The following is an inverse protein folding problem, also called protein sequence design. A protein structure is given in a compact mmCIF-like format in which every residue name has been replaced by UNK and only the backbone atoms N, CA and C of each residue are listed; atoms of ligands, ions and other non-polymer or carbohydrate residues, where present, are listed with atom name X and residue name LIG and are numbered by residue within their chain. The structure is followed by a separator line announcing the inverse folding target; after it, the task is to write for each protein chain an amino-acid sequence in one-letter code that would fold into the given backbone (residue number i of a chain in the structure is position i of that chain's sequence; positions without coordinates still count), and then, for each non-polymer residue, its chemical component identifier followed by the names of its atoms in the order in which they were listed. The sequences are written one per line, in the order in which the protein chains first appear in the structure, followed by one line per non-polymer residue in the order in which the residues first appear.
data_IF_396689080945
#
_entry.id   IF_396689080945
#
_cell.length_a   1.000
_cell.length_b   1.000
_cell.length_c   1.000
_cell.angle_alpha   90.00
_cell.angle_beta   90.00
_cell.angle_gamma   90.00
#
_symmetry.space_group_name_H-M   'P 1'
#
loop_
_entity.id
_entity.type
_entity.pdbx_description
1 polymer ?
#
# COMPACT_ATOMS: atom_id res chain seq x y z
N UNK A 1 13.94 -13.19 6.24
CA UNK A 1 14.49 -12.40 6.97
C UNK A 1 15.40 -12.89 8.49
N UNK A 2 16.24 -12.81 9.44
CA UNK A 2 17.19 -12.58 10.15
C UNK A 2 17.17 -11.96 11.21
N UNK A 3 17.28 -12.54 12.25
CA UNK A 3 17.02 -11.90 13.75
C UNK A 3 18.84 -12.21 14.30
N UNK A 4 19.52 -10.92 14.48
CA UNK A 4 20.38 -11.27 15.89
C UNK A 4 20.11 -10.27 17.01
N UNK A 5 19.91 -11.37 18.17
CA UNK A 5 19.79 -10.67 19.70
C UNK A 5 20.78 -10.81 20.13
N UNK A 6 21.25 -9.78 20.98
CA UNK A 6 22.60 -9.81 21.78
C UNK A 6 23.45 -10.11 21.45
N UNK A 7 23.74 -9.02 20.21
CA UNK A 7 25.63 -9.75 19.35
C UNK A 7 25.94 -8.67 18.93
N UNK A 8 27.01 -8.11 19.15
CA UNK A 8 27.90 -7.15 19.59
C UNK A 8 28.23 -7.04 18.36
N UNK A 9 28.91 -8.02 17.39
CA UNK A 9 29.75 -8.03 16.41
C UNK A 9 28.06 -7.55 15.09
N UNK A 10 27.40 -8.27 15.37
CA UNK A 10 26.46 -7.96 14.17
C UNK A 10 25.24 -6.17 14.48
N UNK A 11 25.93 -6.14 15.85
CA UNK A 11 25.42 -4.52 15.61
C UNK A 11 26.62 -3.55 15.32
N UNK A 12 28.10 -4.24 15.58
CA UNK A 12 28.68 -3.18 14.99
C UNK A 12 29.40 -3.18 13.53
N UNK A 13 28.20 -4.44 12.60
CA UNK A 13 28.22 -4.26 11.52
C UNK A 13 26.70 -3.51 11.15
N UNK A 14 25.97 -3.58 11.37
CA UNK A 14 24.74 -2.98 10.87
C UNK A 14 24.57 -1.29 11.32
N UNK A 15 25.18 -0.70 12.97
CA UNK A 15 24.78 0.54 13.48
C UNK A 15 25.75 0.95 12.73
N UNK A 16 25.60 2.37 12.22
CA UNK A 16 26.00 3.46 11.64
C UNK A 16 26.33 5.01 12.13
N UNK A 17 26.96 5.10 12.71
CA UNK A 17 27.04 6.59 12.91
C UNK A 17 26.93 8.06 12.05
N UNK A 18 25.58 8.06 11.99
CA UNK A 18 25.56 9.38 11.35
C UNK A 18 26.35 10.42 11.25
N UNK A 19 26.80 11.10 12.85
CA UNK A 19 27.61 12.38 13.25
C UNK A 19 28.47 11.95 12.56
N UNK A 20 28.95 10.84 12.00
CA UNK A 20 30.58 10.64 11.84
C UNK A 20 30.39 10.75 9.79
N UNK A 21 29.29 9.87 9.40
CA UNK A 21 28.91 9.61 8.05
C UNK A 21 28.74 11.34 7.56
N UNK A 22 28.33 12.23 7.93
CA UNK A 22 27.30 12.94 7.50
C UNK A 22 28.73 14.12 7.27
N UNK A 23 29.94 13.32 8.12
CA UNK A 23 31.21 14.35 7.66
C UNK A 23 32.26 13.64 6.35
N UNK A 24 31.92 12.45 5.76
CA UNK A 24 32.59 11.98 4.53
C UNK A 24 32.71 12.82 3.15
N UNK A 25 32.61 13.16 2.83
CA UNK A 25 33.11 14.05 1.31
C UNK A 25 31.52 13.09 0.01
N UNK A 26 31.02 13.82 -0.36
CA UNK A 26 29.80 13.24 -1.17
C UNK A 26 28.51 12.38 -0.25
N UNK A 27 28.40 12.52 1.26
CA UNK A 27 27.66 11.96 1.64
C UNK A 27 26.38 13.32 1.51
N UNK A 28 25.66 12.87 1.52
CA UNK A 28 24.10 13.62 1.71
C UNK A 28 22.96 13.34 2.62
N UNK A 29 22.49 14.26 3.53
CA UNK A 29 22.10 13.97 4.56
C UNK A 29 21.28 14.93 5.43
N UNK A 30 20.72 14.88 6.84
CA UNK A 30 20.33 15.88 7.63
C UNK A 30 20.24 15.64 8.95
N UNK A 31 21.43 16.10 9.77
CA UNK A 31 21.72 16.09 11.44
C UNK A 31 20.23 16.54 12.20
N UNK A 32 19.38 17.58 11.72
CA UNK A 32 18.45 18.21 12.50
C UNK A 32 17.56 18.82 11.55
N UNK A 33 16.44 18.00 10.34
CA UNK A 33 15.07 18.66 9.59
C UNK A 33 14.34 19.45 10.47
N UNK A 34 14.23 20.29 10.48
CA UNK A 34 13.05 21.41 10.95
C UNK A 34 11.74 20.90 10.94
N UNK A 35 10.79 20.23 9.88
CA UNK A 35 10.27 19.58 10.34
C UNK A 35 9.67 17.76 10.55
N UNK A 36 10.78 17.75 11.09
CA UNK A 36 11.35 16.36 11.77
C UNK A 36 11.56 16.20 13.05
N UNK A 37 11.99 17.38 13.43
CA UNK A 37 12.86 18.01 14.93
C UNK A 37 11.70 18.47 15.33
N UNK A 38 11.59 18.54 16.93
CA UNK A 38 10.37 19.71 17.49
C UNK A 38 9.32 19.51 17.19
N UNK A 39 8.20 18.05 16.86
CA UNK A 39 7.34 18.00 15.83
C UNK A 39 6.55 16.93 16.27
N UNK A 40 5.44 17.08 15.71
CA UNK A 40 4.81 15.62 16.09
C UNK A 40 3.66 15.53 14.65
N UNK A 41 3.39 14.12 14.35
CA UNK A 41 2.67 13.48 13.10
C UNK A 41 3.07 14.27 11.81
N UNK A 42 4.38 14.56 11.49
CA UNK A 42 4.84 15.36 10.53
C UNK A 42 5.69 13.97 9.63
N UNK A 43 5.70 14.48 8.39
CA UNK A 43 6.28 13.63 7.23
C UNK A 43 7.09 13.99 6.45
N UNK A 44 8.62 13.79 6.05
CA UNK A 44 9.16 15.21 5.00
C UNK A 44 9.54 13.72 4.00
N UNK A 45 9.72 13.88 2.76
CA UNK A 45 10.53 13.61 1.36
C UNK A 45 11.70 13.61 1.15
N UNK A 46 12.14 12.64 1.30
CA UNK A 46 13.13 12.49 0.90
C UNK A 46 13.67 11.15 -0.93
N UNK A 47 15.02 12.13 -1.15
CA UNK A 47 14.99 11.59 -2.58
C UNK A 47 16.15 10.81 -2.28
N UNK A 48 16.40 9.15 -2.38
CA UNK A 48 17.76 8.56 -3.00
C UNK A 48 18.71 9.07 -4.12
N UNK A 49 20.02 8.54 -3.51
CA UNK A 49 20.85 8.32 -5.29
C UNK A 49 20.64 7.89 -5.65
N UNK A 50 20.29 6.42 -5.23
CA UNK A 50 20.20 5.24 -6.15
C UNK A 50 18.86 4.97 -6.16
N UNK A 51 18.80 3.64 -7.18
CA UNK A 51 17.20 3.20 -7.12
C UNK A 51 17.38 2.19 -6.18
N UNK A 52 16.27 2.17 -5.46
CA UNK A 52 15.70 0.78 -4.28
C UNK A 52 14.63 -0.16 -4.80
N UNK A 53 15.32 -1.62 -4.86
CA UNK A 53 14.02 -1.91 -5.48
C UNK A 53 13.15 -2.46 -4.15
N UNK A 54 12.39 -2.61 -4.20
CA UNK A 54 11.23 -2.67 -3.22
C UNK A 54 9.60 -3.34 -3.96
N UNK A 55 9.51 -4.49 -3.50
CA UNK A 55 8.24 -5.47 -4.37
C UNK A 55 8.14 -5.31 -6.05
N UNK A 56 9.67 -5.22 -6.58
CA UNK A 56 9.92 -5.18 -7.66
C UNK A 56 9.57 -3.87 -8.47
N UNK A 57 9.53 -2.92 -7.69
CA UNK A 57 9.54 -0.97 -8.18
C UNK A 57 10.88 -0.77 -7.70
N UNK A 58 11.22 -0.07 -8.96
CA UNK A 58 12.50 0.78 -8.67
C UNK A 58 12.51 2.11 -8.11
N UNK A 59 12.49 2.51 -6.58
CA UNK A 59 11.66 3.85 -6.32
C UNK A 59 12.80 4.59 -5.82
N UNK A 60 13.36 5.82 -6.10
CA UNK A 60 13.72 7.03 -5.46
C UNK A 60 13.56 7.78 -5.01
N UNK A 61 12.02 8.13 -4.51
CA UNK A 61 11.79 8.91 -3.52
C UNK A 61 10.76 7.82 -2.18
N UNK A 62 10.90 8.43 -1.23
CA UNK A 62 10.39 8.00 0.24
C UNK A 62 10.00 9.27 0.45
N UNK A 63 9.08 9.08 1.96
CA UNK A 63 8.95 10.29 2.55
C UNK A 63 8.89 9.45 4.59
N UNK A 64 10.10 10.16 5.12
CA UNK A 64 10.63 9.57 6.74
C UNK A 64 9.29 10.35 7.27
N UNK A 65 8.53 9.42 8.55
CA UNK A 65 7.70 10.30 9.19
C UNK A 65 8.26 10.05 10.96
N UNK A 66 7.97 10.74 11.34
CA UNK A 66 7.76 10.93 12.80
C UNK A 66 8.07 9.55 13.86
N UNK A 67 6.67 9.15 13.28
CA UNK A 67 6.65 8.48 14.14
C UNK A 67 7.02 6.47 14.00
N UNK A 68 8.52 7.09 13.06
CA UNK A 68 9.15 5.85 12.97
C UNK A 68 9.27 5.32 12.10
N UNK A 69 8.68 5.28 11.05
CA UNK A 69 8.65 4.81 9.89
C UNK A 69 9.03 5.60 8.38
N UNK A 70 9.46 4.79 7.07
CA UNK A 70 9.21 5.37 6.11
C UNK A 70 8.00 4.92 5.67
N UNK A 71 7.25 5.69 4.47
CA UNK A 71 6.25 6.12 3.09
C UNK A 71 7.07 5.48 2.31
N UNK A 72 6.53 4.68 1.64
CA UNK A 72 7.48 4.62 0.07
C UNK A 72 6.21 4.07 -1.32
N UNK A 73 5.14 4.84 -0.60
CA UNK A 73 3.87 4.74 -1.87
C UNK A 73 4.28 6.12 -2.45
N UNK A 74 3.89 5.97 -4.02
CA UNK A 74 3.96 7.26 -5.00
C UNK A 74 2.86 8.78 -4.50
N UNK A 75 1.57 8.66 -4.40
CA UNK A 75 1.15 9.28 -3.82
C UNK A 75 0.94 10.06 -2.13
N UNK A 76 1.21 10.83 -1.75
CA UNK A 76 1.14 11.33 -0.17
C UNK A 76 -0.65 11.37 0.03
N UNK A 77 -0.99 10.24 1.14
CA UNK A 77 -2.08 10.72 2.08
C UNK A 77 -2.11 10.47 3.28
N UNK A 78 -3.26 11.18 4.28
CA UNK A 78 -3.39 11.12 5.70
C UNK A 78 -3.52 9.50 6.63
N UNK A 79 -3.03 8.66 5.64
CA UNK A 79 -2.86 7.78 6.35
C UNK A 79 -1.92 6.56 5.94
N UNK A 80 -0.43 7.51 5.75
CA UNK A 80 0.77 7.03 5.79
C UNK A 80 1.23 5.77 6.29
N UNK A 81 0.69 5.86 7.40
CA UNK A 81 0.73 4.55 8.47
C UNK A 81 0.05 3.11 7.79
N UNK A 82 -1.12 3.56 7.19
CA UNK A 82 -1.84 2.06 7.09
C UNK A 82 -1.94 1.59 5.62
N UNK A 83 -0.52 1.74 4.63
CA UNK A 83 -0.73 1.10 3.46
C UNK A 83 0.84 0.65 3.23
N UNK A 84 2.02 1.73 2.30
CA UNK A 84 3.11 1.09 2.32
C UNK A 84 4.22 1.94 2.85
N UNK A 85 4.76 0.77 3.36
CA UNK A 85 5.67 1.39 4.74
C UNK A 85 6.82 0.50 4.98
N UNK A 86 7.82 0.81 5.30
CA UNK A 86 9.20 0.45 6.13
C UNK A 86 9.07 0.73 7.50
N UNK A 87 8.99 -0.08 8.29
CA UNK A 87 8.91 0.52 10.22
C UNK A 87 9.85 -0.15 11.11
N UNK A 88 10.70 0.13 10.95
CA UNK A 88 11.18 -0.55 11.96
C UNK A 88 10.67 -0.49 13.27
N UNK A 89 10.53 0.72 13.88
CA UNK A 89 9.02 0.68 14.74
C UNK A 89 8.35 1.67 14.37
N UNK A 90 7.33 1.51 13.84
CA UNK A 90 6.13 2.22 13.79
C UNK A 90 5.17 2.55 15.05
N UNK A 91 5.39 3.67 16.36
CA UNK A 91 3.77 3.90 17.15
C UNK A 91 4.26 5.58 17.07
N UNK A 92 3.49 5.87 18.60
CA UNK A 92 2.61 7.30 18.72
C UNK A 92 4.06 7.93 18.87
N UNK A 93 4.99 8.13 18.18
CA UNK A 93 6.20 8.85 18.74
C UNK A 93 6.31 10.65 18.49
N UNK A 94 6.96 10.90 19.83
CA UNK A 94 6.83 12.54 19.61
C UNK A 94 9.01 13.00 19.37
N UNK A 95 8.67 14.61 19.07
CA UNK A 95 10.02 14.76 18.68
C UNK A 95 10.06 15.78 19.41
N UNK A 96 8.80 16.74 19.58
CA UNK A 96 8.52 18.04 20.48
C UNK A 96 9.45 18.04 21.83
N UNK A 97 10.05 16.36 22.67
CA UNK A 97 10.30 16.39 23.48
C UNK A 97 12.14 16.51 23.53
N UNK A 98 12.64 17.09 24.76
CA UNK A 98 14.22 17.74 24.62
C UNK A 98 15.31 16.49 23.99
N UNK A 99 16.01 17.04 22.96
CA UNK A 99 17.05 16.15 22.68
C UNK A 99 16.73 14.82 21.57
N UNK A 100 15.09 14.71 21.27
CA UNK A 100 14.84 13.81 19.88
C UNK A 100 15.53 14.22 18.72
N UNK A 101 15.42 13.66 17.74
CA UNK A 101 16.19 14.28 16.78
C UNK A 101 15.74 12.98 15.82
N UNK A 102 15.64 13.44 14.86
CA UNK A 102 15.52 12.61 13.39
C UNK A 102 16.96 12.88 12.33
N UNK A 103 17.29 11.76 12.31
CA UNK A 103 18.78 12.16 11.42
C UNK A 103 18.77 10.94 10.42
N UNK A 104 19.15 11.65 9.29
CA UNK A 104 19.61 10.58 8.10
C UNK A 104 20.44 11.00 6.85
N UNK A 105 20.79 9.93 6.17
CA UNK A 105 21.98 10.02 5.31
C UNK A 105 22.02 8.94 3.98
N UNK A 106 22.54 9.69 3.12
CA UNK A 106 22.82 8.74 1.90
C UNK A 106 24.02 8.34 1.39
N UNK A 107 24.87 7.97 0.80
CA UNK A 107 26.47 7.88 0.79
C UNK A 107 26.15 7.14 -0.85
N UNK A 108 25.20 7.10 -1.60
CA UNK A 108 25.62 5.91 -2.47
C UNK A 108 25.29 4.73 -2.41
N UNK A 109 25.40 3.85 -1.51
CA UNK A 109 25.56 2.33 -1.14
C UNK A 109 24.63 2.13 -0.20
N UNK A 110 23.96 2.86 0.55
CA UNK A 110 23.35 2.95 1.33
C UNK A 110 22.48 4.11 2.16
N UNK A 111 21.19 4.39 2.37
CA UNK A 111 20.55 5.43 2.64
C UNK A 111 19.95 4.65 4.48
N UNK A 112 20.36 5.67 5.29
CA UNK A 112 19.98 5.25 6.56
C UNK A 112 19.24 6.42 7.12
N UNK A 113 18.19 6.03 7.91
CA UNK A 113 17.64 7.04 8.93
C UNK A 113 17.49 6.38 10.10
N UNK A 114 18.00 7.69 11.42
CA UNK A 114 17.52 6.95 13.03
C UNK A 114 16.65 8.08 13.48
N UNK A 115 15.70 7.73 14.41
CA UNK A 115 14.91 8.31 15.32
C UNK A 115 15.56 8.03 16.88
N UNK A 116 16.37 9.35 17.08
CA UNK A 116 17.17 9.43 18.27
C UNK A 116 16.73 9.61 19.52
N UNK A 117 16.73 9.03 20.02
CA UNK A 117 16.29 9.71 21.55
C UNK A 117 14.45 9.82 21.31
N UNK A 118 13.86 9.60 20.59
CA UNK A 118 12.00 9.61 20.42
C UNK A 118 11.41 9.22 21.38
N UNK A 119 10.20 9.41 22.10
CA UNK A 119 9.17 8.88 23.29
C UNK A 119 8.08 9.01 22.90
N UNK A 120 7.25 8.10 23.53
CA UNK A 120 6.21 7.94 23.15
C UNK A 120 4.99 8.91 23.88
N UNK A 121 4.24 9.76 22.90
CA UNK A 121 3.36 10.74 23.48
C UNK A 121 2.34 10.91 24.79
N UNK A 122 2.13 8.92 24.68
CA UNK A 122 1.27 8.88 26.07
C UNK A 122 2.05 8.31 27.08
N UNK A 123 3.26 8.03 26.98
CA UNK A 123 3.95 6.95 27.83
C UNK A 123 5.17 7.42 27.82
N UNK A 124 5.44 8.33 28.21
CA UNK A 124 6.69 9.33 28.33
C UNK A 124 7.43 8.78 29.47
N UNK A 125 7.48 7.65 30.48
CA UNK A 125 7.54 7.17 31.67
C UNK A 125 8.61 5.80 31.11
N UNK A 126 8.34 5.56 30.06
CA UNK A 126 8.76 4.31 29.05
C UNK A 126 10.29 4.76 29.08
N UNK A 127 10.47 6.10 28.51
CA UNK A 127 11.80 6.77 28.23
C UNK A 127 11.84 7.07 26.79
N UNK A 128 13.40 7.14 26.59
CA UNK A 128 13.46 7.53 25.10
C UNK A 128 14.30 6.47 24.41
N UNK A 129 13.66 5.94 22.86
CA UNK A 129 13.80 4.87 22.27
C UNK A 129 15.12 5.68 21.08
N UNK A 130 16.08 4.68 21.02
CA UNK A 130 16.82 4.79 19.58
C UNK A 130 17.23 3.88 18.61
N UNK A 131 16.84 4.03 17.06
CA UNK A 131 16.75 2.49 16.77
C UNK A 131 16.63 3.72 15.07
N UNK A 132 17.84 2.95 14.12
CA UNK A 132 17.80 2.79 12.63
C UNK A 132 17.07 2.00 11.94
N UNK A 133 16.93 2.25 10.43
CA UNK A 133 16.96 1.42 9.11
C UNK A 133 17.78 2.23 8.22
N UNK A 134 18.65 0.73 7.65
CA UNK A 134 19.20 1.11 6.15
C UNK A 134 18.81 0.19 5.60
N UNK A 135 18.52 0.96 4.00
CA UNK A 135 18.20 0.72 2.53
C UNK A 135 19.41 0.40 2.03
N UNK A 136 19.22 -0.92 1.34
CA UNK A 136 20.70 -0.77 0.82
C UNK A 136 20.37 -1.20 -0.07
N UNK A 137 21.75 -0.81 -1.59
CA UNK A 137 21.08 -0.53 -2.92
C UNK A 137 21.00 -1.61 -3.74
N UNK A 138 21.52 -3.01 -2.66
CA UNK A 138 20.81 -4.51 -4.00
C UNK A 138 19.19 -4.76 -3.35
N UNK A 139 18.73 -4.15 -2.40
CA UNK A 139 17.32 -3.87 -1.76
C UNK A 139 17.20 -4.86 -0.43
N UNK A 140 18.60 -4.94 0.27
CA UNK A 140 18.30 -5.42 1.43
C UNK A 140 18.18 -4.32 2.85
N UNK A 141 17.18 -4.42 3.82
CA UNK A 141 17.04 -3.57 4.79
C UNK A 141 17.57 -4.31 5.66
N UNK A 142 18.02 -3.46 6.93
CA UNK A 142 18.75 -3.52 8.18
C UNK A 142 17.71 -3.08 9.18
N UNK A 143 17.20 -3.00 10.48
CA UNK A 143 16.28 -2.90 11.60
C UNK A 143 17.55 -2.62 12.23
N UNK A 144 17.66 -1.75 13.21
CA UNK A 144 19.17 -1.87 14.37
C UNK A 144 18.09 -1.12 15.66
N UNK A 145 18.24 -1.72 16.60
CA UNK A 145 17.89 -1.42 18.23
C UNK A 145 18.66 -1.00 18.66
N UNK A 146 19.22 -0.33 19.30
CA UNK A 146 20.21 0.34 19.92
C UNK A 146 19.58 0.72 21.29
N UNK A 147 18.17 1.33 21.82
CA UNK A 147 17.76 1.36 22.85
C UNK A 147 16.63 1.37 22.68
N UNK A 148 15.79 -0.14 23.53
CA UNK A 148 14.47 -0.34 23.57
C UNK A 148 13.98 -0.28 25.13
N UNK A 149 13.70 0.67 25.99
CA UNK A 149 13.88 0.93 27.36
C UNK A 149 12.53 0.05 27.78
N UNK A 150 11.17 -0.35 26.61
CA UNK A 150 10.11 -0.92 27.28
C UNK A 150 9.95 -2.56 26.23
N UNK A 151 9.09 -3.24 26.82
CA UNK A 151 8.36 -4.10 25.72
C UNK A 151 7.61 -3.06 24.72
N UNK A 152 7.66 -3.59 23.29
CA UNK A 152 7.20 -3.45 22.50
C UNK A 152 5.60 -3.35 22.42
N UNK A 153 5.83 -4.91 22.83
CA UNK A 153 3.88 -5.28 23.21
C UNK A 153 3.17 -4.96 24.11
N UNK A 154 3.50 -3.87 24.91
CA UNK A 154 2.78 -2.47 25.83
C UNK A 154 2.95 -1.54 25.58
N UNK A 155 3.14 -0.76 24.43
CA UNK A 155 2.84 0.39 23.62
C UNK A 155 1.46 0.68 23.51
N UNK A 156 0.85 1.59 23.73
CA UNK A 156 -0.45 1.74 23.04
C UNK A 156 -0.80 2.18 21.50
N UNK A 157 -1.88 1.24 21.16
CA UNK A 157 -2.01 1.63 19.60
C UNK A 157 -3.05 2.59 19.82
N UNK A 158 -3.73 2.83 20.24
CA UNK A 158 -4.99 3.59 20.56
C UNK A 158 -5.36 4.94 19.62
N UNK A 159 -3.97 5.71 19.90
CA UNK A 159 -3.83 6.94 19.16
C UNK A 159 -3.32 6.86 17.93
N UNK A 160 -2.11 5.65 17.70
CA UNK A 160 -1.01 5.28 16.31
C UNK A 160 -1.11 3.96 16.30
N UNK A 161 -1.44 3.56 15.25
CA UNK A 161 -1.04 2.05 15.19
C UNK A 161 0.33 1.66 15.41
N UNK A 162 0.93 0.34 15.88
CA UNK A 162 2.06 0.02 16.63
C UNK A 162 2.69 -1.28 15.59
N UNK A 163 3.35 -0.92 14.58
CA UNK A 163 3.89 -2.27 13.78
C UNK A 163 5.30 -1.94 13.70
N UNK A 164 5.96 -3.33 13.17
CA UNK A 164 7.30 -3.69 12.87
C UNK A 164 7.52 -4.14 11.85
N UNK A 165 7.97 -3.67 10.67
CA UNK A 165 8.43 -4.70 9.70
C UNK A 165 8.34 -3.89 8.02
N UNK A 166 7.76 -4.58 7.03
CA UNK A 166 7.08 -3.77 5.45
C UNK A 166 5.94 -4.50 5.13
N UNK A 167 5.27 -3.80 4.67
CA UNK A 167 4.51 -3.45 3.82
C UNK A 167 4.15 -3.06 2.64
N UNK A 168 3.33 -3.42 1.33
CA UNK A 168 3.00 -3.14 0.32
C UNK A 168 1.57 -3.10 -0.23
N UNK A 169 1.17 -2.43 -0.73
CA UNK A 169 -0.44 -2.17 -0.47
C UNK A 169 -1.13 -1.16 -2.14
N UNK A 170 -1.89 -1.24 -2.89
CA UNK A 170 -2.44 -0.36 -3.55
C UNK A 170 -3.44 0.48 -2.93
N UNK A 171 -3.97 1.21 -3.29
CA UNK A 171 -5.18 2.14 -2.67
C UNK A 171 -5.86 1.98 -4.68
N UNK A 172 -7.23 1.86 -3.94
CA UNK A 172 -8.47 1.88 -5.06
C UNK A 172 -9.47 2.88 -4.86
N UNK A 173 -10.00 3.53 -5.70
CA UNK A 173 -11.54 3.79 -5.58
C UNK A 173 -12.54 3.34 -5.94
N UNK A 174 -13.42 3.18 -5.23
CA UNK A 174 -14.49 2.33 -5.71
C UNK A 174 -16.13 3.18 -5.01
N UNK A 175 -16.04 3.66 -6.44
CA UNK A 175 -17.35 3.94 -6.64
C UNK A 175 -18.79 3.18 -6.69
N UNK A 176 -18.92 3.32 -4.88
CA UNK A 176 -20.18 2.27 -4.51
C UNK A 176 -21.61 3.06 -5.47
N UNK A 177 -22.08 2.39 -6.03
CA UNK A 177 -23.24 2.20 -6.64
C UNK A 177 -24.09 2.00 -5.67
N UNK A 178 -24.72 2.35 -4.72
CA UNK A 178 -25.39 2.23 -3.69
C UNK A 178 -27.31 2.21 -4.30
N UNK A 179 -28.21 1.47 -5.21
CA UNK A 179 -29.18 1.26 -5.05
C UNK A 179 -30.17 1.97 -4.36
N UNK A 180 -30.61 3.16 -4.31
CA UNK A 180 -31.52 3.43 -3.19
C UNK A 180 -32.88 2.99 -3.17
N UNK A 181 -33.60 2.33 -1.94
CA UNK A 181 -35.09 1.77 -2.21
C UNK A 181 -36.04 3.07 -2.31
N UNK A 182 -36.18 3.57 -3.24
CA UNK A 182 -36.85 4.86 -4.16
C UNK A 182 -36.40 5.05 -5.22
N UNK A 183 -37.16 4.71 -6.57
CA UNK A 183 -36.47 4.59 -7.70
C UNK A 183 -36.50 6.09 -8.46
N UNK A 184 -35.87 6.61 -8.10
CA UNK A 184 -35.92 8.31 -8.54
C UNK A 184 -34.69 9.38 -8.39
N UNK A 185 -33.61 8.74 -7.50
CA UNK A 185 -32.30 9.50 -6.87
C UNK A 185 -31.36 8.38 -6.93
N UNK A 186 -30.39 8.89 -8.10
CA UNK A 186 -29.28 8.08 -7.97
C UNK A 186 -27.96 8.87 -6.68
N UNK A 187 -28.07 8.49 -5.68
CA UNK A 187 -27.53 9.09 -5.02
C UNK A 187 -25.71 8.70 -5.44
N UNK A 188 -25.37 9.84 -5.58
CA UNK A 188 -23.71 9.76 -5.40
C UNK A 188 -22.79 9.48 -4.89
N UNK A 189 -22.95 8.55 -4.09
CA UNK A 189 -21.76 8.04 -2.85
C UNK A 189 -20.82 8.71 -3.18
N UNK A 190 -19.87 9.23 -2.23
CA UNK A 190 -18.35 9.54 -2.23
C UNK A 190 -17.80 8.21 -2.60
N UNK A 191 -16.72 8.34 -3.48
CA UNK A 191 -16.03 7.05 -3.96
C UNK A 191 -14.97 6.89 -2.95
N UNK A 192 -15.33 6.05 -2.21
CA UNK A 192 -14.53 5.23 -1.02
C UNK A 192 -12.98 4.02 -1.53
N UNK A 193 -12.39 4.89 -0.75
CA UNK A 193 -10.78 4.40 -1.23
C UNK A 193 -10.87 3.12 -0.16
N UNK A 194 -10.59 1.90 -0.86
CA UNK A 194 -10.09 1.04 -0.99
C UNK A 194 -8.86 0.76 -0.92
N UNK A 195 -8.06 -0.07 0.58
CA UNK A 195 -6.49 -0.25 0.42
C UNK A 195 -7.11 -1.79 0.27
N UNK A 196 -5.97 -2.33 -0.74
CA UNK A 196 -5.46 -4.03 -0.88
C UNK A 196 -4.19 -3.93 -0.57
N UNK A 197 -3.96 -4.67 0.65
CA UNK A 197 -2.36 -4.96 1.58
C UNK A 197 -2.18 -6.32 -0.05
N UNK A 198 -1.08 -5.97 -0.44
CA UNK A 198 -0.13 -7.26 -1.28
C UNK A 198 0.62 -8.11 -0.38
N UNK A 199 1.24 -7.43 -0.08
CA UNK A 199 2.26 -9.06 1.11
C UNK A 199 2.78 -7.98 2.36
N UNK A 200 3.01 -8.05 3.13
CA UNK A 200 3.10 -7.73 4.58
C UNK A 200 3.99 -8.94 5.61
N UNK A 201 5.29 -8.82 5.84
CA UNK A 201 6.95 -9.31 6.62
C UNK A 201 6.44 -8.64 8.06
N UNK A 202 5.90 -9.24 8.64
CA UNK A 202 6.14 -8.59 10.17
C UNK A 202 7.04 -8.83 11.04
N UNK A 203 7.38 -7.99 12.14
CA UNK A 203 8.58 -8.58 12.59
C UNK A 203 7.22 -9.18 14.39
N UNK A 204 7.62 -9.77 14.85
CA UNK A 204 7.12 -10.09 16.36
C UNK A 204 7.66 -9.44 17.73
N UNK A 205 6.70 -8.03 17.90
CA UNK A 205 7.13 -7.59 18.78
C UNK A 205 7.94 -7.51 19.99
N UNK A 206 8.22 -8.74 20.45
CA UNK A 206 8.41 -9.32 21.65
C UNK A 206 10.35 -9.68 21.17
N UNK A 207 10.55 -9.47 19.95
CA UNK A 207 11.90 -9.63 19.10
C UNK A 207 12.28 -8.15 18.91
N UNK A 208 11.51 -7.13 19.03
CA UNK A 208 12.07 -5.76 19.14
C UNK A 208 12.37 -5.22 20.39
N UNK A 209 13.96 -5.70 20.67
CA UNK A 209 14.95 -5.35 22.16
C UNK A 209 16.07 -4.56 21.97
N UNK A 210 16.30 -3.95 22.90
CA UNK A 210 17.68 -3.22 22.84
C UNK A 210 18.63 -4.31 22.34
N UNK A 211 20.20 -4.20 21.79
CA UNK A 211 21.12 -4.58 21.18
C UNK A 211 20.45 -5.99 20.19
N UNK A 212 19.88 -5.49 19.21
CA UNK A 212 19.36 -6.36 18.39
C UNK A 212 19.33 -5.82 16.75
N UNK A 213 19.50 -6.42 15.95
CA UNK A 213 19.67 -6.48 14.47
C UNK A 213 18.16 -7.55 14.12
N UNK A 214 17.61 -6.55 12.58
CA UNK A 214 16.72 -7.42 12.04
C UNK A 214 17.46 -7.57 10.75
N UNK A 215 17.43 -8.38 10.04
CA UNK A 215 17.75 -8.18 8.47
C UNK A 215 16.73 -8.67 7.83
N UNK A 216 16.40 -7.86 6.44
CA UNK A 216 15.43 -8.47 4.86
C UNK A 216 16.24 -8.52 4.33
N UNK A 217 16.54 -9.76 3.58
CA UNK A 217 17.37 -10.25 2.79
C UNK A 217 16.59 -9.90 1.51
N UNK A 218 17.24 -9.33 0.11
CA UNK A 218 16.69 -9.19 -0.85
C UNK A 218 16.48 -9.98 -1.72
N UNK A 219 15.32 -10.81 -1.71
CA UNK A 219 14.68 -11.89 -2.73
C UNK A 219 14.89 -11.75 -4.21
N UNK A 220 15.59 -12.11 -4.67
CA UNK A 220 15.20 -11.74 -6.57
C UNK A 220 13.87 -11.98 -6.90
N UNK A 221 13.91 -10.95 -7.95
CA UNK A 221 12.33 -10.95 -8.33
C UNK A 221 12.22 -11.64 -9.55
N UNK A 222 11.21 -13.25 -8.78
CA UNK A 222 11.48 -13.83 -9.71
C UNK A 222 9.83 -13.56 -10.78
N UNK A 223 10.01 -14.51 -11.81
CA UNK A 223 8.71 -13.62 -12.91
C UNK A 223 7.24 -13.54 -12.71
N UNK A 224 7.52 -14.44 -11.48
CA UNK A 224 5.91 -14.18 -10.85
C UNK A 224 5.87 -12.62 -9.95
N UNK A 225 6.80 -12.23 -9.06
CA UNK A 225 7.29 -11.13 -8.82
C UNK A 225 7.01 -9.64 -9.81
N UNK A 226 7.43 -10.20 -10.55
CA UNK A 226 7.94 -9.28 -12.25
C UNK A 226 6.30 -9.11 -12.97
N UNK A 227 5.35 -10.08 -12.42
CA UNK A 227 3.93 -9.98 -13.08
C UNK A 227 3.27 -8.95 -12.07
N UNK A 228 3.70 -9.32 -10.59
CA UNK A 228 3.08 -8.58 -9.33
C UNK A 228 3.27 -7.05 -9.58
N UNK A 229 4.86 -6.44 -10.01
CA UNK A 229 4.63 -5.35 -9.61
C UNK A 229 4.42 -4.64 -11.16
N UNK A 230 3.80 -5.33 -12.15
CA UNK A 230 2.30 -4.59 -12.98
C UNK A 230 1.35 -4.08 -12.34
N UNK A 231 0.89 -4.88 -10.76
CA UNK A 231 -0.43 -4.70 -9.88
C UNK A 231 -0.25 -3.32 -9.60
N UNK A 232 0.63 -2.78 -8.99
CA UNK A 232 1.28 -1.23 -8.26
C UNK A 232 1.09 -0.86 -9.32
N UNK A 233 1.43 -0.24 -10.90
CA UNK A 233 1.24 -0.33 -12.27
C UNK A 233 -0.49 0.05 -12.64
N UNK A 234 -1.53 -0.94 -11.44
CA UNK A 234 -2.78 -1.10 -11.83
C UNK A 234 -3.39 0.38 -11.78
N UNK A 235 -2.72 0.75 -10.24
CA UNK A 235 -3.35 2.15 -9.90
C UNK A 235 -3.47 3.12 -10.85
N UNK A 236 -1.95 3.59 -11.60
CA UNK A 236 -1.67 4.20 -12.97
C UNK A 236 -2.63 4.19 -14.17
N UNK A 237 -2.49 2.68 -14.22
CA UNK A 237 -3.76 1.99 -15.46
C UNK A 237 -5.03 2.98 -15.40
N UNK A 238 -5.43 2.51 -14.06
CA UNK A 238 -7.13 2.73 -13.53
C UNK A 238 -6.92 4.38 -13.95
N UNK A 239 -6.54 4.92 -13.24
CA UNK A 239 -6.21 6.43 -12.91
C UNK A 239 -6.23 7.45 -14.59
N UNK A 240 -5.02 6.34 -15.06
CA UNK A 240 -5.36 6.93 -16.63
C UNK A 240 -6.15 6.40 -17.51
N UNK A 241 -7.37 5.80 -17.60
CA UNK A 241 -8.21 4.77 -18.20
C UNK A 241 -7.63 4.55 -19.60
N UNK A 242 -6.29 3.88 -19.06
CA UNK A 242 -5.62 3.05 -20.08
C UNK A 242 -6.49 1.65 -20.66
N UNK A 243 -7.86 1.34 -20.24
CA UNK A 243 -8.77 0.97 -20.88
C UNK A 243 -8.86 1.28 -22.29
N UNK A 244 -9.12 2.50 -22.56
CA UNK A 244 -9.77 2.97 -23.85
C UNK A 244 -8.32 3.87 -24.69
N UNK A 245 -7.20 3.62 -24.45
CA UNK A 245 -6.38 3.28 -25.39
C UNK A 245 -5.58 2.56 -25.86
N UNK A 246 -6.39 2.17 -27.57
CA UNK A 246 -5.66 1.32 -28.19
C UNK A 246 -4.71 1.11 -28.38
N UNK A 247 -3.50 0.04 -28.01
CA UNK A 247 -2.49 0.12 -28.31
C UNK A 247 -1.08 1.00 -28.09
N UNK A 248 0.21 0.82 -27.73
CA UNK A 248 1.44 0.74 -27.61
C UNK A 248 1.39 2.10 -25.85
N UNK A 249 1.82 1.26 -24.97
CA UNK A 249 2.74 1.91 -23.83
C UNK A 249 3.66 0.67 -23.43
N UNK A 250 5.07 0.89 -23.82
CA UNK A 250 5.76 -0.48 -24.07
C UNK A 250 6.27 -1.51 -23.15
N UNK A 251 5.93 -2.47 -23.80
CA UNK A 251 6.89 -3.72 -23.23
C UNK A 251 7.77 -4.35 -24.03
N UNK A 252 8.73 -3.29 -24.16
CA UNK A 252 9.97 -3.13 -24.85
C UNK A 252 11.52 -3.18 -23.96
N UNK A 253 12.77 -4.42 -23.38
CA UNK A 253 13.58 -3.56 -22.75
C UNK A 253 14.26 -2.87 -23.70
N UNK A 254 14.06 -1.67 -24.43
CA UNK A 254 14.86 -0.99 -24.89
C UNK A 254 14.50 0.47 -25.25
N UNK A 255 15.25 1.53 -25.30
CA UNK A 255 14.66 2.96 -25.52
C UNK A 255 14.17 3.87 -24.83
N UNK A 256 15.03 4.05 -23.42
CA UNK A 256 14.12 5.21 -22.35
C UNK A 256 15.63 6.34 -22.73
N UNK A 257 14.98 7.14 -24.22
CA UNK A 257 16.13 8.08 -24.09
C UNK A 257 15.08 9.58 -24.62
N UNK A 258 14.98 10.29 -24.25
CA UNK A 258 14.85 11.99 -24.82
C UNK A 258 12.95 11.98 -24.61
N UNK A 259 12.27 13.76 -24.77
CA UNK A 259 11.50 14.09 -23.85
C UNK A 259 10.82 14.55 -22.84
N UNK A 260 11.40 14.81 -21.68
CA UNK A 260 10.85 16.76 -22.17
C UNK A 260 9.57 17.16 -21.48
N UNK A 261 9.98 18.11 -20.13
CA UNK A 261 8.96 18.94 -19.63
C UNK A 261 7.60 19.62 -20.63
N UNK A 262 6.56 19.98 -19.84
CA UNK A 262 6.02 21.20 -20.64
C UNK A 262 5.14 21.69 -19.53
N UNK A 263 4.55 22.68 -18.75
CA UNK A 263 3.48 23.09 -18.01
C UNK A 263 2.60 23.89 -18.80
N UNK A 264 1.43 24.11 -18.06
CA UNK A 264 0.09 24.90 -18.89
C UNK A 264 -1.18 24.66 -18.53
N UNK A 265 -2.27 25.25 -18.13
CA UNK A 265 -3.22 25.40 -17.88
C UNK A 265 -4.78 25.44 -18.81
N UNK A 266 -5.47 25.24 -18.93
CA UNK A 266 -6.61 25.73 -19.57
C UNK A 266 -8.24 25.26 -18.74
N UNK A 267 -9.19 25.64 -19.00
CA UNK A 267 -10.39 25.45 -18.74
C UNK A 267 -11.69 25.52 -19.27
N UNK A 268 -12.91 25.62 -18.60
CA UNK A 268 -14.18 26.00 -18.98
C UNK A 268 -15.25 24.47 -19.91
N UNK A 269 -16.27 24.42 -19.51
CA UNK A 269 -17.88 24.64 -20.09
C UNK A 269 -17.88 23.82 -20.97
N UNK A 270 -19.20 22.66 -21.23
CA UNK A 270 -20.35 23.25 -21.76
C UNK A 270 -21.24 21.91 -21.94
N UNK A 271 -22.46 22.50 -22.06
CA UNK A 271 -23.75 21.07 -21.83
C UNK A 271 -24.68 21.26 -23.85
N UNK A 272 -25.50 20.54 -24.04
CA UNK A 272 -26.24 20.59 -24.49
C UNK A 272 -27.78 19.11 -23.78
N UNK A 273 -28.83 19.44 -24.35
CA UNK A 273 -30.04 18.94 -23.84
C UNK A 273 -31.33 19.28 -24.72
N UNK A 274 -32.48 18.77 -24.87
CA UNK A 274 -33.02 17.26 -24.79
C UNK A 274 -33.62 16.41 -26.40
N UNK A 275 -34.24 15.78 -26.76
CA UNK A 275 -35.27 14.91 -25.91
C UNK A 275 -35.65 13.70 -26.09
N UNK A 276 -36.95 12.92 -26.79
CA UNK A 276 -38.03 12.95 -27.77
C UNK A 276 -39.10 12.39 -27.20
N UNK A 277 -39.90 12.45 -26.52
CA UNK A 277 -41.78 12.26 -26.37
C UNK A 277 -42.37 11.02 -26.47
N UNK A 278 -42.39 10.75 -25.57
CA UNK A 278 -44.22 10.00 -25.39
C UNK A 278 -45.12 9.43 -26.39
N UNK A 279 -46.03 8.22 -25.96
CA UNK A 279 -46.53 7.65 -24.92
C UNK A 279 -47.03 6.19 -25.08
N UNK A 280 -47.39 5.20 -24.26
CA UNK A 280 -48.57 4.98 -23.57
C UNK A 280 -48.45 4.35 -22.42
N UNK A 281 -50.10 3.82 -22.23
CA UNK A 281 -50.67 3.44 -20.81
C UNK A 281 -51.82 2.44 -20.70
N UNK A 282 -52.05 1.89 -19.74
CA UNK A 282 -53.10 1.56 -18.96
C UNK A 282 -53.45 -0.31 -19.62
N UNK A 283 -53.97 -0.66 -18.22
CA UNK A 283 -54.74 -2.09 -18.42
C UNK A 283 -54.54 -3.41 -17.88
N UNK A 284 -55.20 -3.91 -16.95
CA UNK A 284 -55.41 -5.46 -16.31
C UNK A 284 -56.99 -5.51 -16.52
N UNK A 285 -57.88 -6.56 -16.44
CA UNK A 285 -57.57 -7.82 -15.77
C UNK A 285 -57.44 -9.01 -16.78
N UNK A 286 -58.02 -10.68 -15.76
CA UNK A 286 -58.77 -11.55 -15.86
C UNK A 286 -58.37 -12.62 -17.38
N UNK A 287 -58.48 -13.64 -17.35
CA UNK A 287 -58.94 -14.74 -16.30
C UNK A 287 -58.93 -16.09 -16.22
N UNK A 288 -59.06 -17.14 -15.79
CA UNK A 288 -58.25 -18.38 -15.72
C UNK A 288 -58.39 -19.18 -17.17
N UNK A 289 -57.41 -20.11 -17.08
CA UNK A 289 -58.31 -21.58 -17.03
C UNK A 289 -57.20 -22.87 -16.41
N UNK A 290 -57.58 -24.21 -16.18
CA UNK A 290 -56.73 -25.04 -15.60
C UNK A 290 -56.30 -26.03 -17.10
N UNK A 291 -55.46 -26.65 -16.76
CA UNK A 291 -54.52 -27.92 -17.22
C UNK A 291 -53.89 -28.58 -17.03
N UNK A 292 -53.76 -29.89 -16.42
CA UNK A 292 -52.73 -30.57 -16.34
C UNK A 292 -52.22 -31.95 -17.02
N UNK A 293 -51.24 -32.34 -17.28
CA UNK A 293 -50.35 -33.42 -17.29
C UNK A 293 -49.43 -33.72 -17.97
N UNK A 294 -48.54 -34.72 -17.13
CA UNK A 294 -47.07 -34.97 -17.54
C UNK A 294 -45.77 -34.10 -18.42
N UNK A 295 -44.69 -33.65 -17.50
CA UNK A 295 -43.69 -33.47 -18.36
C UNK A 295 -42.04 -33.35 -17.10
N UNK A 296 -42.11 -34.34 -16.75
CA UNK A 296 -41.18 -33.43 -15.56
C UNK A 296 -39.65 -34.07 -15.57
N UNK A 297 -39.05 -34.86 -16.68
CA UNK A 297 -38.01 -35.12 -16.78
C UNK A 297 -37.51 -34.23 -17.98
N UNK A 298 -37.98 -33.86 -19.04
CA UNK A 298 -37.59 -32.47 -19.56
C UNK A 298 -37.41 -31.11 -18.86
N UNK A 299 -38.16 -30.76 -18.51
CA UNK A 299 -38.25 -29.11 -17.86
C UNK A 299 -37.11 -29.35 -16.45
N UNK A 300 -36.56 -30.91 -15.97
CA UNK A 300 -35.74 -30.78 -15.23
C UNK A 300 -34.42 -30.72 -15.64
N UNK A 301 -34.20 -31.02 -17.04
CA UNK A 301 -33.01 -31.24 -17.94
C UNK A 301 -32.84 -30.13 -18.34
N UNK A 302 -33.61 -29.47 -19.12
CA UNK A 302 -33.45 -27.92 -18.95
C UNK A 302 -32.88 -26.88 -17.92
N UNK A 303 -33.45 -27.33 -16.92
CA UNK A 303 -33.12 -26.26 -15.76
C UNK A 303 -31.71 -26.65 -15.34
N UNK A 304 -31.15 -27.68 -15.24
CA UNK A 304 -30.15 -28.34 -14.89
C UNK A 304 -28.74 -27.52 -16.00
N UNK A 305 -29.21 -28.15 -17.41
CA UNK A 305 -28.57 -27.70 -18.35
C UNK A 305 -28.09 -25.76 -18.70
N UNK A 306 -29.41 -25.24 -17.92
CA UNK A 306 -29.33 -23.43 -17.72
C UNK A 306 -28.72 -23.14 -16.27
N UNK A 307 -29.15 -23.82 -15.91
CA UNK A 307 -27.66 -23.59 -14.01
C UNK A 307 -26.66 -23.94 -14.67
N UNK A 308 -26.42 -24.54 -15.12
CA UNK A 308 -24.59 -25.34 -15.28
C UNK A 308 -24.38 -23.75 -16.37
N UNK A 309 -25.13 -23.72 -17.48
CA UNK A 309 -24.61 -22.38 -18.07
C UNK A 309 -24.32 -21.42 -17.68
N UNK A 310 -25.41 -20.95 -16.65
CA UNK A 310 -25.37 -19.71 -15.82
C UNK A 310 -24.09 -19.84 -14.64
N UNK A 311 -23.99 -20.91 -14.43
CA UNK A 311 -22.49 -21.38 -13.45
C UNK A 311 -21.19 -21.06 -14.12
N UNK A 312 -21.36 -21.52 -15.58
CA UNK A 312 -20.24 -21.31 -16.69
C UNK A 312 -20.00 -20.04 -16.18
N UNK A 313 -21.15 -19.38 -17.37
CA UNK A 313 -20.91 -18.04 -17.76
C UNK A 313 -20.68 -16.99 -15.96
N UNK A 314 -21.09 -17.50 -15.17
CA UNK A 314 -20.70 -16.58 -13.56
C UNK A 314 -19.27 -16.81 -13.30
N UNK A 315 -18.98 -18.28 -13.51
CA UNK A 315 -17.40 -18.46 -13.37
C UNK A 315 -16.24 -17.67 -14.26
N UNK A 316 -16.81 -17.67 -15.84
CA UNK A 316 -15.85 -16.75 -16.69
C UNK A 316 -16.30 -15.68 -16.53
N UNK A 317 -17.30 -15.04 -16.12
CA UNK A 317 -17.56 -13.59 -15.74
C UNK A 317 -16.64 -12.89 -14.59
N UNK A 318 -16.87 -13.80 -13.54
CA UNK A 318 -15.52 -13.67 -12.35
C UNK A 318 -14.12 -13.32 -12.20
N UNK A 319 -13.92 -14.81 -13.48
CA UNK A 319 -12.49 -14.92 -13.70
C UNK A 319 -11.85 -13.61 -14.76
N UNK A 320 -13.09 -13.23 -15.33
CA UNK A 320 -11.97 -11.89 -16.49
C UNK A 320 -12.57 -10.55 -15.48
N UNK A 321 -13.38 -10.71 -14.61
CA UNK A 321 -13.72 -9.36 -13.84
C UNK A 321 -13.28 -9.56 -12.01
N UNK A 322 -11.79 -9.72 -11.56
CA UNK A 322 -11.10 -9.97 -10.23
C UNK A 322 -11.75 -8.96 -9.27
N UNK A 323 -12.31 -7.94 -9.76
CA UNK A 323 -12.63 -6.58 -9.47
C UNK A 323 -14.22 -6.36 -9.00
N UNK A 324 -15.16 -7.47 -9.41
CA UNK A 324 -16.15 -7.94 -8.77
C UNK A 324 -16.20 -8.58 -7.53
N UNK A 325 -17.47 -8.50 -6.57
CA UNK A 325 -17.82 -9.70 -5.82
C UNK A 325 -17.68 -11.65 -5.85
N UNK A 326 -18.08 -11.53 -6.77
CA UNK A 326 -17.66 -12.45 -7.74
C UNK A 326 -16.31 -12.90 -7.63
N UNK A 327 -15.56 -12.34 -8.33
CA UNK A 327 -14.07 -12.50 -8.95
C UNK A 327 -13.44 -12.43 -7.25
N UNK A 328 -13.72 -11.49 -6.10
CA UNK A 328 -13.17 -11.73 -5.07
C UNK A 328 -13.76 -13.18 -4.17
N UNK A 329 -14.78 -13.59 -4.32
CA UNK A 329 -14.92 -14.93 -3.93
C UNK A 329 -14.27 -15.85 -4.62
N UNK A 330 -14.12 -15.72 -5.80
CA UNK A 330 -13.10 -17.05 -6.47
C UNK A 330 -11.51 -16.77 -6.00
N UNK A 331 -10.96 -15.88 -6.06
CA UNK A 331 -9.74 -15.19 -5.29
C UNK A 331 -9.36 -16.11 -3.60
N UNK A 332 -10.57 -15.53 -3.08
CA UNK A 332 -10.59 -15.80 -1.20
C UNK A 332 -10.76 -17.40 -1.23
N UNK A 333 -11.16 -18.34 -2.54
CA UNK A 333 -11.69 -19.65 -2.14
C UNK A 333 -10.17 -20.32 -2.85
N UNK A 334 -9.40 -20.05 -3.53
CA UNK A 334 -8.20 -20.01 -4.34
C UNK A 334 -7.10 -20.42 -3.26
N UNK A 335 -7.13 -19.29 -2.66
CA UNK A 335 -5.97 -19.27 -1.11
C UNK A 335 -6.18 -20.06 -0.34
N UNK A 336 -7.29 -20.25 -0.04
CA UNK A 336 -8.32 -21.69 0.83
C UNK A 336 -7.21 -22.99 0.74
N UNK A 337 -6.68 -23.06 -1.02
CA UNK A 337 -6.40 -23.81 -1.39
C UNK A 337 -4.58 -24.29 -1.08
N UNK A 338 -4.41 -22.94 -0.49
CA UNK A 338 -2.41 -23.34 -0.71
C UNK A 338 -1.89 -22.96 0.88
N UNK A 339 -2.88 -23.49 1.83
CA UNK A 339 -2.38 -23.81 2.83
C UNK A 339 -2.88 -25.19 3.30
#
# INVERSE_FOLDING_TARGET
MTIYANRSEQMGMYWVDLDSLLKTPGVVGNTSHPLLTGSYRRAVGAKLSFKFPFYGHMMTNLTIATGGFLYVGDQTHNWLAATQYIAPLMANFDTMLDGSSILYADDGEKFVVEWRKVQLREQHQAGAFTFQVSLFKNGSIAFVYKKVPMNVSSISDEQHPVKCGISDAYLYHHMLMTQGISGFYFILTSPKRVIYEYHRIEIPLEKVAADTVVYLDAQPASLFFLCRSIHRRRQHWAENNCKNQGKNMYCNAAVDEEEVENDGPTSSSERPSPDDVIPLTKGRPSDKTKGKTEGGGYAALVFTLGSSLCLIGWLAYAYYNPHTTSGQLLIKYSSLKVQ
#
